data_IF_822561521694
#
_entry.id   IF_822561521694
#
_cell.length_a   1.000
_cell.length_b   1.000
_cell.length_c   1.000
_cell.angle_alpha   90.00
_cell.angle_beta   90.00
_cell.angle_gamma   90.00
#
_symmetry.space_group_name_H-M   'P 1'
#
loop_
_entity.id
_entity.type
_entity.pdbx_description
1 polymer ?
#
# COMPACT_ATOMS: atom_id res chain seq x y z
N UNK A 1 -32.72 44.21 62.76
CA UNK A 1 -32.52 42.59 62.31
C UNK A 1 -30.94 42.47 61.32
N UNK A 2 -30.29 41.96 62.44
CA UNK A 2 -29.12 41.44 61.79
C UNK A 2 -28.65 39.95 62.60
N UNK A 3 -28.20 39.26 61.60
CA UNK A 3 -27.09 38.41 61.25
C UNK A 3 -26.49 37.81 59.82
N UNK A 4 -24.80 38.20 59.77
CA UNK A 4 -24.24 37.82 60.29
C UNK A 4 -23.70 36.51 59.94
N UNK A 5 -23.07 35.77 59.13
CA UNK A 5 -22.03 34.82 59.38
C UNK A 5 -20.49 35.31 58.25
N UNK A 6 -19.66 35.31 58.96
CA UNK A 6 -18.49 35.23 58.26
C UNK A 6 -17.78 33.82 57.83
N UNK A 7 -17.23 33.95 57.07
CA UNK A 7 -16.03 32.67 56.33
C UNK A 7 -14.93 32.81 55.51
N UNK A 8 -13.76 32.82 56.51
CA UNK A 8 -12.26 33.59 55.69
C UNK A 8 -11.50 33.08 54.75
N UNK A 9 -10.98 33.78 54.13
CA UNK A 9 -9.86 34.08 53.12
C UNK A 9 -8.64 33.38 54.05
N UNK A 10 -8.04 32.57 53.18
CA UNK A 10 -6.38 32.29 53.16
C UNK A 10 -6.31 32.08 51.57
N UNK A 11 -5.30 33.14 51.40
CA UNK A 11 -4.39 32.91 50.23
C UNK A 11 -3.01 32.12 50.32
N UNK A 12 -2.94 30.99 49.99
CA UNK A 12 -1.33 30.04 49.67
C UNK A 12 -0.61 30.79 47.78
N UNK A 13 0.40 31.57 48.62
CA UNK A 13 0.94 31.75 47.63
C UNK A 13 2.02 30.56 46.99
N UNK A 14 1.75 29.99 46.14
CA UNK A 14 2.76 28.79 45.91
C UNK A 14 4.60 29.46 44.82
N UNK A 15 5.07 29.32 45.29
CA UNK A 15 6.18 29.44 45.17
C UNK A 15 6.55 28.22 43.91
N UNK A 16 7.42 28.88 42.97
CA UNK A 16 8.09 27.42 41.93
C UNK A 16 9.45 27.10 42.07
N UNK A 17 9.46 26.10 42.34
CA UNK A 17 10.73 25.30 42.65
C UNK A 17 10.78 24.19 42.39
N UNK A 18 11.08 24.41 40.66
CA UNK A 18 11.56 22.75 40.07
C UNK A 18 13.08 22.89 39.79
N UNK A 19 13.31 22.08 40.78
CA UNK A 19 14.52 21.02 40.34
C UNK A 19 15.30 20.85 39.43
N UNK A 20 16.29 21.04 39.15
CA UNK A 20 17.23 20.44 37.89
C UNK A 20 17.68 19.25 38.57
N UNK A 21 17.29 18.15 37.73
CA UNK A 21 17.68 16.97 37.22
C UNK A 21 18.70 16.87 36.09
N UNK A 22 20.40 16.49 36.52
CA UNK A 22 20.93 16.28 35.33
C UNK A 22 20.89 14.81 35.13
N UNK A 23 20.98 14.38 34.11
CA UNK A 23 21.28 13.29 33.28
C UNK A 23 20.45 12.84 32.00
N UNK A 24 21.35 13.20 30.85
CA UNK A 24 21.18 12.60 29.98
C UNK A 24 22.38 13.14 28.54
N UNK A 25 23.40 12.66 29.35
CA UNK A 25 24.25 12.65 28.33
C UNK A 25 24.30 11.52 27.16
N UNK A 26 23.95 11.19 25.94
CA UNK A 26 24.23 10.72 24.62
C UNK A 26 23.71 11.15 23.69
N UNK A 27 25.05 11.84 22.99
CA UNK A 27 25.36 12.06 22.22
C UNK A 27 25.09 11.16 21.50
N UNK A 28 24.19 10.92 20.06
CA UNK A 28 23.53 10.45 18.90
C UNK A 28 24.19 10.94 18.04
N UNK A 29 25.50 11.54 18.28
CA UNK A 29 26.03 11.75 16.65
C UNK A 29 26.16 10.66 15.55
N UNK A 30 25.42 10.50 15.36
CA UNK A 30 25.17 9.15 14.51
C UNK A 30 24.16 9.22 12.90
N UNK A 31 24.28 10.63 12.39
CA UNK A 31 24.31 10.84 11.17
C UNK A 31 25.10 10.89 10.60
N UNK A 32 26.50 10.52 10.84
CA UNK A 32 27.33 10.43 10.25
C UNK A 32 27.14 9.12 8.82
N UNK A 33 27.31 9.81 8.00
CA UNK A 33 27.99 9.00 6.56
C UNK A 33 29.25 8.40 6.89
N UNK A 34 28.92 7.22 7.89
CA UNK A 34 30.17 5.98 7.50
C UNK A 34 30.72 5.68 6.21
N UNK A 35 32.16 5.90 6.00
CA UNK A 35 32.60 5.18 4.77
C UNK A 35 32.29 4.44 3.80
N UNK A 36 31.52 4.28 3.02
CA UNK A 36 31.15 3.59 2.47
C UNK A 36 30.62 2.10 2.64
N UNK A 37 30.92 1.44 3.75
CA UNK A 37 30.39 0.40 4.11
C UNK A 37 29.21 0.46 4.77
N UNK A 38 28.26 -0.04 4.70
CA UNK A 38 27.01 -0.32 4.93
C UNK A 38 27.30 -1.23 6.44
N UNK A 39 27.07 -0.83 7.45
CA UNK A 39 26.85 -1.88 8.50
C UNK A 39 25.28 -2.26 9.14
N UNK A 40 24.37 -1.27 8.10
CA UNK A 40 23.39 -2.05 8.80
C UNK A 40 23.06 -3.26 7.77
N UNK A 41 21.95 -4.03 8.81
CA UNK A 41 21.24 -5.00 9.18
C UNK A 41 20.87 -5.53 7.69
N UNK A 42 21.70 -6.72 6.74
CA UNK A 42 21.20 -7.30 5.50
C UNK A 42 19.58 -7.66 5.53
N UNK A 43 19.07 -6.98 4.53
CA UNK A 43 17.19 -7.30 4.77
C UNK A 43 17.39 -8.57 3.03
N UNK A 44 16.43 -9.36 2.83
CA UNK A 44 17.09 -10.22 1.97
C UNK A 44 15.62 -9.62 1.17
N UNK A 45 14.17 -9.77 1.81
CA UNK A 45 12.72 -9.58 1.64
C UNK A 45 12.21 -8.37 2.64
N UNK A 46 11.89 -7.16 2.14
CA UNK A 46 11.17 -5.97 2.50
C UNK A 46 9.59 -6.16 2.41
N UNK A 47 9.20 -7.00 3.49
CA UNK A 47 6.77 -6.85 3.12
C UNK A 47 6.45 -5.71 3.72
N UNK A 48 5.84 -4.59 3.01
CA UNK A 48 5.37 -3.62 3.17
C UNK A 48 3.95 -3.64 3.22
N UNK A 49 3.37 -3.28 4.40
CA UNK A 49 1.92 -2.89 4.33
C UNK A 49 1.71 -1.82 5.35
N UNK A 50 0.13 -1.47 4.94
CA UNK A 50 -0.17 -0.22 5.20
C UNK A 50 -0.93 0.23 6.23
N UNK A 51 -1.75 -1.25 7.12
CA UNK A 51 -2.09 -0.96 8.37
C UNK A 51 -2.53 -2.07 9.32
N UNK A 52 -2.71 -2.15 10.32
CA UNK A 52 -1.60 -3.17 11.22
C UNK A 52 -2.78 -4.44 11.32
N UNK A 53 -3.45 -4.48 10.44
CA UNK A 53 -4.27 -6.09 9.96
C UNK A 53 -3.51 -6.99 8.69
N UNK A 54 -3.35 -5.94 7.35
CA UNK A 54 -2.17 -6.63 6.61
C UNK A 54 -0.96 -6.87 7.12
N UNK A 55 -0.33 -5.67 7.85
CA UNK A 55 0.99 -6.25 8.84
C UNK A 55 1.25 -7.80 9.11
N UNK A 56 0.04 -7.70 10.56
CA UNK A 56 -0.31 -8.81 11.54
C UNK A 56 -0.11 -10.27 10.69
N UNK A 57 -0.87 -10.35 9.46
CA UNK A 57 -0.76 -11.70 8.42
C UNK A 57 0.32 -12.09 8.20
N UNK A 58 1.45 -11.25 8.25
CA UNK A 58 2.91 -11.71 7.56
C UNK A 58 3.64 -11.87 9.65
N UNK A 59 3.31 -11.45 10.45
CA UNK A 59 3.98 -11.28 11.98
C UNK A 59 3.16 -12.96 12.34
N UNK A 60 2.09 -13.28 12.11
CA UNK A 60 1.47 -14.21 12.94
C UNK A 60 2.40 -15.40 12.24
N UNK A 61 2.64 -15.58 10.64
CA UNK A 61 3.44 -16.65 10.47
C UNK A 61 4.47 -16.81 10.03
N UNK A 62 5.72 -15.86 10.03
CA UNK A 62 6.89 -16.00 9.30
C UNK A 62 7.76 -15.30 10.53
N UNK A 63 7.02 -15.57 11.99
CA UNK A 63 8.27 -15.06 13.16
C UNK A 63 9.31 -16.36 13.38
N UNK A 64 9.72 -16.40 14.53
CA UNK A 64 9.40 -15.06 15.71
C UNK A 64 10.69 -14.00 15.34
N UNK A 65 9.84 -12.73 15.61
CA UNK A 65 10.76 -11.32 15.17
C UNK A 65 11.26 -10.64 16.24
N UNK A 66 12.14 -9.76 15.53
CA UNK A 66 12.74 -9.07 16.35
C UNK A 66 12.58 -7.41 16.02
N UNK A 67 12.19 -6.66 16.75
CA UNK A 67 11.81 -5.31 16.62
C UNK A 67 12.97 -4.35 16.74
N UNK A 68 12.65 -3.29 15.70
CA UNK A 68 14.27 -2.36 14.80
C UNK A 68 13.25 -0.96 15.33
N UNK A 69 13.08 -0.39 16.03
CA UNK A 69 13.00 0.70 16.03
C UNK A 69 13.65 1.68 15.08
N UNK A 70 13.38 2.51 14.41
CA UNK A 70 13.37 3.38 13.42
C UNK A 70 12.66 4.77 13.49
N UNK A 71 13.34 6.27 13.56
CA UNK A 71 13.27 7.43 13.60
C UNK A 71 12.43 7.83 12.20
N UNK A 72 11.23 8.33 12.37
CA UNK A 72 10.72 9.05 11.23
C UNK A 72 9.78 8.09 10.76
N UNK A 73 9.79 6.97 11.19
CA UNK A 73 8.17 5.72 11.66
C UNK A 73 6.61 6.89 11.75
N UNK A 74 5.60 6.02 11.86
CA UNK A 74 4.63 6.28 12.29
C UNK A 74 4.46 6.26 13.90
N UNK A 75 4.09 6.81 14.50
CA UNK A 75 3.88 6.80 15.81
C UNK A 75 2.96 5.35 16.29
N UNK A 76 2.07 4.88 14.90
CA UNK A 76 1.18 4.03 15.59
C UNK A 76 2.59 2.56 15.08
N UNK A 77 3.35 2.76 14.20
CA UNK A 77 4.29 1.39 13.46
C UNK A 77 5.54 2.08 13.83
N UNK A 78 5.75 2.26 14.88
CA UNK A 78 7.01 2.80 15.35
C UNK A 78 8.63 1.30 15.09
N UNK A 79 8.21 0.35 14.40
CA UNK A 79 9.64 -0.65 14.11
C UNK A 79 9.35 -1.60 12.91
N UNK A 80 10.45 -1.83 12.96
CA UNK A 80 10.25 -2.46 11.67
C UNK A 80 10.78 -3.99 12.47
N UNK A 81 9.71 -5.24 11.96
CA UNK A 81 9.75 -6.41 12.18
C UNK A 81 10.75 -7.34 11.64
N UNK A 82 11.87 -7.85 12.05
CA UNK A 82 12.94 -8.89 10.85
C UNK A 82 13.10 -10.39 11.62
N UNK A 83 12.67 -11.01 11.01
CA UNK A 83 13.02 -12.15 11.51
C UNK A 83 14.28 -12.73 11.61
N UNK A 84 15.17 -14.22 11.27
CA UNK A 84 16.31 -15.19 11.58
C UNK A 84 16.61 -14.99 9.96
N UNK A 85 15.95 -15.07 9.26
CA UNK A 85 16.13 -15.33 7.48
C UNK A 85 15.95 -14.07 6.57
N UNK A 86 15.94 -12.90 7.51
CA UNK A 86 16.49 -11.38 6.65
C UNK A 86 14.94 -11.61 5.94
N UNK A 87 13.43 -11.63 6.13
CA UNK A 87 12.67 -10.89 6.27
C UNK A 87 12.18 -10.60 7.47
N UNK A 88 11.56 -9.24 6.30
CA UNK A 88 11.42 -7.87 7.29
C UNK A 88 10.14 -7.53 7.02
N UNK A 89 9.06 -7.01 8.31
CA UNK A 89 7.89 -6.38 8.14
C UNK A 89 7.53 -5.02 8.61
N UNK A 90 7.35 -4.11 7.32
CA UNK A 90 7.04 -2.43 7.87
C UNK A 90 5.77 -1.98 7.52
N UNK A 91 4.93 -1.54 8.28
CA UNK A 91 3.82 -1.12 8.34
C UNK A 91 3.68 -0.08 7.97
N UNK A 92 3.24 0.84 7.01
CA UNK A 92 3.41 2.51 6.74
C UNK A 92 2.35 3.45 7.49
N UNK A 93 1.28 3.07 7.53
CA UNK A 93 0.15 3.71 7.57
C UNK A 93 -0.55 4.05 6.63
N UNK A 94 -2.09 4.33 6.42
CA UNK A 94 -2.94 4.56 5.03
C UNK A 94 -2.44 5.77 4.77
N UNK A 95 -3.00 5.85 3.29
CA UNK A 95 -2.83 7.27 2.47
C UNK A 95 -1.23 7.11 1.88
N UNK A 96 -1.16 8.19 0.95
CA UNK A 96 0.10 8.78 0.12
C UNK A 96 0.75 9.29 1.43
N UNK A 97 0.81 9.98 1.54
CA UNK A 97 1.54 10.53 2.67
C UNK A 97 2.15 9.93 3.71
N UNK A 98 1.56 8.95 4.35
CA UNK A 98 1.78 8.11 5.62
C UNK A 98 2.90 7.11 5.18
N UNK A 99 2.68 6.68 3.63
CA UNK A 99 3.75 5.79 2.94
C UNK A 99 4.47 6.28 2.73
N UNK A 100 4.37 7.44 1.85
CA UNK A 100 5.74 8.28 1.42
C UNK A 100 6.96 8.63 2.66
N UNK A 101 6.21 9.04 3.95
CA UNK A 101 7.01 9.17 4.74
C UNK A 101 7.83 8.42 5.70
N UNK A 102 7.03 7.41 5.90
CA UNK A 102 7.38 5.73 6.36
C UNK A 102 8.42 5.52 5.74
N UNK A 103 8.14 4.97 4.07
CA UNK A 103 9.08 4.37 3.78
C UNK A 103 10.64 5.42 3.29
N UNK A 104 10.71 6.53 3.31
CA UNK A 104 11.57 7.46 3.25
C UNK A 104 12.44 7.20 4.13
N UNK A 105 11.96 6.95 5.70
CA UNK A 105 12.53 6.67 6.91
C UNK A 105 12.82 5.76 6.79
N UNK A 106 12.45 4.36 6.25
CA UNK A 106 13.29 3.02 6.70
C UNK A 106 13.76 3.06 5.30
N UNK A 107 14.17 3.20 3.82
CA UNK A 107 15.20 3.70 3.09
C UNK A 107 16.45 4.28 3.58
N UNK A 108 16.41 5.41 4.16
CA UNK A 108 17.49 6.24 4.47
C UNK A 108 18.03 6.04 5.88
N UNK A 109 17.12 4.87 6.55
CA UNK A 109 17.77 4.78 7.72
C UNK A 109 19.17 4.02 7.34
N UNK A 110 20.60 4.29 8.68
CA UNK A 110 21.18 3.76 8.65
C UNK A 110 20.90 1.99 9.36
N UNK A 111 20.18 2.02 9.98
CA UNK A 111 20.28 0.46 10.70
C UNK A 111 19.83 -1.06 9.74
N UNK A 112 19.93 -0.44 7.98
CA UNK A 112 19.78 -1.20 7.50
C UNK A 112 20.24 -1.83 5.67
N UNK A 113 20.66 -1.96 5.46
CA UNK A 113 21.17 -2.78 3.97
C UNK A 113 20.19 -3.00 2.77
N UNK A 114 19.85 -2.41 1.98
CA UNK A 114 18.78 -2.62 1.11
C UNK A 114 19.24 -2.74 -0.26
N UNK A 115 20.61 -2.47 -0.45
CA UNK A 115 21.02 -2.57 -1.56
C UNK A 115 20.92 -3.97 -2.57
N UNK A 116 20.40 -4.83 -1.72
CA UNK A 116 19.91 -5.84 -2.89
C UNK A 116 18.48 -6.60 -2.63
N UNK A 117 17.85 -5.70 -1.71
CA UNK A 117 16.37 -6.15 -1.09
C UNK A 117 15.46 -6.23 -2.00
N UNK A 118 14.11 -7.31 -1.82
CA UNK A 118 13.45 -7.15 -2.73
C UNK A 118 12.41 -6.43 -1.12
N UNK A 119 11.48 -5.59 -2.49
CA UNK A 119 10.09 -4.85 -1.57
C UNK A 119 9.43 -5.66 -2.13
N UNK A 120 8.15 -6.42 -1.57
CA UNK A 120 6.75 -6.90 -1.58
C UNK A 120 6.05 -5.77 -1.15
N UNK A 121 5.33 -4.86 -1.99
CA UNK A 121 4.18 -3.93 -0.93
C UNK A 121 2.83 -4.87 -1.44
N UNK A 122 2.49 -5.31 -0.16
CA UNK A 122 1.54 -6.11 0.07
C UNK A 122 0.04 -5.55 0.75
N UNK A 123 -0.99 -5.41 -0.06
CA UNK A 123 -1.90 -4.56 0.67
C UNK A 123 -3.11 -5.12 0.47
N UNK A 124 -4.65 -4.71 0.80
CA UNK A 124 -5.92 -4.95 -0.02
C UNK A 124 -6.32 -4.02 -0.29
N UNK A 125 -7.18 -4.43 -1.26
CA UNK A 125 -7.78 -3.36 -2.27
C UNK A 125 -9.24 -3.60 -2.38
N UNK A 126 -9.79 -2.46 -3.40
CA UNK A 126 -11.30 -2.89 -3.59
C UNK A 126 -10.78 -3.49 -5.56
N UNK A 127 -11.94 -4.26 -5.15
CA UNK A 127 -11.44 -5.37 -7.21
C UNK A 127 -12.75 -4.78 -8.18
N UNK A 128 -11.92 -4.40 -9.19
CA UNK A 128 -12.64 -4.36 -10.28
C UNK A 128 -13.90 -5.64 -10.84
N UNK A 129 -14.80 -5.41 -10.67
CA UNK A 129 -15.60 -7.39 -11.01
C UNK A 129 -15.53 -7.38 -11.99
N UNK A 130 -14.66 -6.85 -13.46
CA UNK A 130 -14.65 -7.44 -14.87
C UNK A 130 -13.35 -7.22 -14.83
N UNK A 131 -12.39 -7.82 -13.76
CA UNK A 131 -11.17 -8.25 -13.79
C UNK A 131 -10.78 -9.30 -12.49
N UNK A 132 -11.49 -9.59 -11.69
CA UNK A 132 -11.57 -10.15 -10.93
C UNK A 132 -12.89 -10.59 -9.45
N UNK A 133 -12.63 -11.50 -8.82
CA UNK A 133 -13.35 -11.15 -7.35
C UNK A 133 -13.52 -10.96 -6.64
N UNK A 134 -14.31 -10.90 -5.13
CA UNK A 134 -13.63 -10.44 -4.13
C UNK A 134 -13.23 -11.77 -3.35
N UNK A 135 -11.50 -11.52 -2.87
CA UNK A 135 -10.67 -12.51 -2.37
C UNK A 135 -9.52 -12.73 -3.40
N UNK A 136 -9.75 -12.18 -4.91
CA UNK A 136 -8.55 -12.28 -5.83
C UNK A 136 -7.58 -11.91 -5.25
N UNK A 137 -6.50 -12.17 -5.54
CA UNK A 137 -4.61 -11.61 -5.60
C UNK A 137 -4.33 -11.54 -6.71
N UNK A 138 -4.16 -10.22 -6.68
CA UNK A 138 -3.51 -9.55 -8.23
C UNK A 138 -1.73 -9.14 -8.38
N UNK A 139 -1.24 -9.60 -8.98
CA UNK A 139 0.16 -9.15 -9.31
C UNK A 139 0.40 -7.71 -9.96
N UNK A 140 1.08 -6.66 -9.77
CA UNK A 140 0.82 -5.43 -10.63
C UNK A 140 2.24 -5.92 -11.23
N UNK A 141 2.07 -4.69 -12.86
CA UNK A 141 3.42 -4.19 -13.36
C UNK A 141 3.14 -2.52 -13.83
N UNK A 142 2.07 -1.98 -13.73
CA UNK A 142 1.82 -0.87 -13.48
C UNK A 142 1.48 -0.55 -11.94
N UNK A 143 1.72 0.86 -11.83
CA UNK A 143 1.30 1.72 -10.92
C UNK A 143 0.58 2.89 -11.51
N UNK A 144 -0.97 3.33 -10.85
CA UNK A 144 -1.32 4.16 -11.89
C UNK A 144 -1.85 5.39 -10.98
N UNK A 145 -1.63 6.59 -10.65
CA UNK A 145 -2.13 7.59 -9.84
C UNK A 145 -3.44 8.04 -10.24
N UNK A 146 -4.28 7.84 -9.34
CA UNK A 146 -5.92 8.25 -9.86
C UNK A 146 -6.05 9.79 -9.09
N UNK A 147 -5.08 10.31 -8.46
CA UNK A 147 -5.54 11.17 -7.49
C UNK A 147 -4.70 12.69 -8.24
N UNK A 148 -3.89 13.09 -8.90
CA UNK A 148 -3.23 13.06 -9.94
C UNK A 148 -3.32 13.84 -11.16
N UNK A 149 -4.96 14.27 -11.28
CA UNK A 149 -5.68 14.83 -11.91
C UNK A 149 -6.32 15.81 -12.05
N UNK A 150 -6.76 16.75 -13.17
CA UNK A 150 -7.54 17.97 -13.02
C UNK A 150 -9.46 17.49 -12.84
N UNK A 151 -9.85 17.69 -11.90
CA UNK A 151 -11.02 17.79 -11.82
C UNK A 151 -12.22 19.26 -12.03
N UNK A 152 -13.51 18.75 -13.23
CA UNK A 152 -14.49 19.59 -12.78
C UNK A 152 -15.54 18.80 -12.45
N UNK A 153 -16.40 19.88 -11.41
CA UNK A 153 -17.22 19.31 -10.51
C UNK A 153 -18.45 18.34 -11.62
N UNK A 154 -18.78 17.12 -11.03
CA UNK A 154 -19.74 16.12 -11.91
C UNK A 154 -21.00 16.83 -12.55
N UNK A 155 -21.21 17.63 -11.68
CA UNK A 155 -22.63 18.43 -12.07
C UNK A 155 -22.38 19.79 -12.97
N UNK A 156 -21.04 19.84 -13.43
CA UNK A 156 -20.62 20.87 -14.31
C UNK A 156 -19.92 20.53 -15.67
N UNK A 157 -20.00 19.55 -15.68
CA UNK A 157 -19.30 18.54 -16.86
C UNK A 157 -19.83 19.00 -17.98
N UNK A 158 -19.27 19.73 -19.39
CA UNK A 158 -19.22 20.05 -20.21
C UNK A 158 -20.50 19.32 -21.25
N UNK A 159 -21.06 19.66 -22.22
CA UNK A 159 -21.70 18.79 -23.19
C UNK A 159 -21.04 17.94 -23.83
N UNK A 160 -20.94 16.87 -24.16
CA UNK A 160 -20.23 16.01 -24.85
C UNK A 160 -18.91 15.27 -23.86
N UNK A 161 -18.60 16.00 -22.51
CA UNK A 161 -17.91 14.95 -22.26
C UNK A 161 -18.85 14.06 -21.03
N UNK A 162 -17.80 12.59 -21.14
CA UNK A 162 -18.06 11.60 -20.15
C UNK A 162 -17.54 11.63 -18.64
N UNK A 163 -16.92 12.52 -18.15
CA UNK A 163 -16.29 12.34 -17.14
C UNK A 163 -15.94 13.70 -17.20
N UNK A 164 -15.96 14.08 -15.55
CA UNK A 164 -15.24 15.44 -15.19
C UNK A 164 -13.84 15.74 -14.60
N UNK A 165 -13.65 14.29 -15.09
CA UNK A 165 -11.81 14.09 -15.27
C UNK A 165 -10.94 14.35 -15.86
N UNK A 166 -9.75 14.54 -16.08
CA UNK A 166 -8.70 15.00 -17.26
C UNK A 166 -7.50 14.95 -16.80
N UNK A 167 -6.43 14.60 -18.11
CA UNK A 167 -5.32 15.30 -17.08
C UNK A 167 -4.39 16.51 -17.17
N UNK A 168 -3.86 16.54 -16.06
CA UNK A 168 -3.19 18.04 -16.12
C UNK A 168 -2.57 18.68 -17.58
N UNK A 169 -2.79 20.01 -17.21
CA UNK A 169 -2.20 20.36 -18.57
C UNK A 169 -3.31 19.66 -20.40
N UNK A 170 -4.04 19.29 -19.72
CA UNK A 170 -5.33 18.30 -21.32
C UNK A 170 -5.82 19.12 -21.71
N UNK A 171 -6.53 19.42 -22.68
CA UNK A 171 -7.76 20.26 -23.01
C UNK A 171 -9.29 19.07 -23.38
N UNK A 172 -8.75 17.81 -23.15
CA UNK A 172 -10.26 16.69 -22.81
C UNK A 172 -9.93 15.30 -22.31
N UNK A 173 -10.97 14.70 -22.02
CA UNK A 173 -10.82 13.60 -21.26
C UNK A 173 -9.98 12.76 -21.22
N UNK A 174 -9.58 12.35 -22.90
CA UNK A 174 -9.10 11.04 -24.01
C UNK A 174 -7.88 11.36 -24.10
N UNK A 175 -7.03 12.73 -23.56
CA UNK A 175 -5.66 13.12 -23.65
C UNK A 175 -4.85 12.69 -23.05
N UNK A 176 -3.87 11.86 -23.56
CA UNK A 176 -2.49 11.87 -22.18
C UNK A 176 -1.84 13.20 -22.19
N UNK A 177 -1.67 13.28 -20.58
CA UNK A 177 -0.86 14.41 -20.18
C UNK A 177 0.80 14.13 -20.68
N UNK A 178 1.17 15.68 -20.33
CA UNK A 178 2.66 15.42 -20.41
C UNK A 178 3.43 14.59 -19.07
N UNK A 179 2.69 14.13 -18.31
CA UNK A 179 3.12 13.60 -16.58
C UNK A 179 4.16 14.33 -16.25
N UNK A 180 3.94 15.49 -16.12
CA UNK A 180 4.99 16.63 -15.73
C UNK A 180 5.07 16.60 -13.68
N UNK A 181 4.29 15.67 -12.86
CA UNK A 181 4.47 15.25 -11.80
C UNK A 181 5.61 14.26 -11.58
N UNK A 182 5.71 13.69 -12.71
CA UNK A 182 7.10 12.27 -12.21
C UNK A 182 6.12 11.18 -11.27
N UNK A 183 5.22 11.09 -10.92
CA UNK A 183 4.15 10.32 -9.89
C UNK A 183 2.97 9.61 -10.16
N UNK A 184 2.69 10.03 -11.60
CA UNK A 184 1.55 9.73 -12.01
C UNK A 184 1.12 7.91 -12.85
N UNK A 185 2.63 7.60 -13.23
CA UNK A 185 2.59 6.28 -13.15
C UNK A 185 4.24 5.86 -13.21
N UNK A 186 4.31 4.68 -12.67
CA UNK A 186 5.32 3.69 -12.53
C UNK A 186 5.14 2.27 -13.37
N UNK A 187 6.03 2.02 -13.90
CA UNK A 187 6.32 0.39 -14.47
C UNK A 187 7.12 -0.17 -13.87
N UNK A 188 6.87 -1.44 -13.59
CA UNK A 188 7.07 -1.96 -12.12
C UNK A 188 8.26 -3.30 -13.35
N UNK A 189 9.38 -4.06 -12.75
CA UNK A 189 10.17 -5.01 -13.47
C UNK A 189 8.90 -6.12 -13.96
N UNK A 190 8.89 -6.72 -14.63
CA UNK A 190 7.28 -7.38 -15.09
C UNK A 190 8.03 -8.76 -15.39
N UNK A 191 9.03 -9.04 -15.04
CA UNK A 191 9.68 -10.43 -14.95
C UNK A 191 9.55 -10.72 -13.77
N UNK A 192 9.53 -9.61 -12.30
CA UNK A 192 9.80 -9.98 -10.86
C UNK A 192 8.30 -10.11 -11.04
N UNK A 193 7.26 -9.51 -11.67
CA UNK A 193 5.42 -9.85 -11.83
C UNK A 193 5.04 -11.35 -11.95
N UNK A 194 6.25 -11.16 -12.97
CA UNK A 194 5.33 -12.78 -13.98
C UNK A 194 5.97 -13.79 -13.08
N UNK A 195 7.26 -13.82 -12.33
CA UNK A 195 8.02 -14.75 -11.40
C UNK A 195 7.13 -14.91 -10.78
N UNK A 196 7.06 -13.88 -9.69
CA UNK A 196 5.53 -13.66 -8.48
C UNK A 196 4.56 -14.30 -8.57
N UNK A 197 4.15 -14.37 -9.78
CA UNK A 197 2.23 -14.74 -10.61
C UNK A 197 2.87 -16.65 -10.97
N UNK A 198 4.15 -17.21 -11.40
CA UNK A 198 4.18 -18.22 -11.33
C UNK A 198 4.05 -19.37 -10.58
N UNK A 199 4.71 -18.95 -9.64
CA UNK A 199 4.96 -19.29 -8.43
C UNK A 199 3.64 -19.38 -7.20
N UNK A 200 2.59 -18.20 -7.77
CA UNK A 200 1.64 -18.36 -6.95
C UNK A 200 0.29 -18.75 -7.58
N UNK A 201 0.37 -18.79 -8.79
CA UNK A 201 -1.00 -18.85 -9.26
C UNK A 201 -1.98 -20.33 -9.46
N UNK A 202 -1.67 -21.34 -8.89
CA UNK A 202 -1.79 -22.55 -8.10
C UNK A 202 -2.31 -22.49 -6.92
N UNK A 203 -1.85 -21.50 -6.02
CA UNK A 203 -2.39 -21.42 -4.64
C UNK A 203 -4.11 -21.08 -4.58
N UNK A 204 -4.21 -22.35 -3.46
CA UNK A 204 -5.87 -22.30 -2.84
C UNK A 204 -6.01 -21.13 -1.96
N UNK A 205 -7.08 -19.93 -2.48
CA UNK A 205 -6.92 -19.29 -2.05
C UNK A 205 -8.12 -19.05 -0.75
N UNK A 206 -7.70 -18.71 0.44
CA UNK A 206 -8.99 -18.44 1.44
C UNK A 206 -9.98 -17.93 1.02
N UNK A 207 -11.77 -18.27 1.53
CA UNK A 207 -12.85 -18.00 0.89
C UNK A 207 -13.85 -18.31 2.02
N UNK A 208 -14.97 -17.43 2.12
CA UNK A 208 -15.95 -17.48 2.95
C UNK A 208 -17.53 -17.83 2.45
N UNK A 209 -18.73 -17.82 3.23
CA UNK A 209 -20.15 -18.16 2.43
C UNK A 209 -20.40 -16.20 2.33
N UNK A 210 -20.10 -15.20 2.93
CA UNK A 210 -20.17 -13.77 2.48
C UNK A 210 -19.80 -13.57 1.18
N UNK A 211 -18.61 -13.78 1.23
CA UNK A 211 -18.02 -13.35 -0.44
C UNK A 211 -18.78 -14.30 -1.40
N UNK A 212 -18.75 -15.20 -0.85
CA UNK A 212 -19.94 -16.31 -2.32
C UNK A 212 -21.18 -15.54 -2.44
N UNK A 213 -21.76 -15.28 -1.20
CA UNK A 213 -23.03 -14.34 -1.59
C UNK A 213 -23.02 -13.44 -1.92
N UNK A 214 -22.08 -12.30 -1.90
CA UNK A 214 -21.79 -10.90 -2.65
C UNK A 214 -21.17 -10.92 -3.80
N UNK A 215 -20.92 -12.50 -4.37
CA UNK A 215 -20.34 -12.62 -5.90
C UNK A 215 -21.40 -12.93 -6.30
N UNK A 216 -22.64 -13.68 -6.05
CA UNK A 216 -23.77 -14.83 -6.60
C UNK A 216 -24.57 -13.30 -6.69
N UNK A 217 -24.69 -12.08 -6.60
CA UNK A 217 -25.52 -10.82 -6.89
C UNK A 217 -24.82 -10.20 -8.37
N UNK A 218 -23.53 -10.77 -8.69
CA UNK A 218 -22.67 -10.23 -10.16
C UNK A 218 -23.26 -11.79 -11.21
N UNK A 219 -24.20 -10.91 -12.24
CA UNK A 219 -24.23 -11.77 -13.36
C UNK A 219 -23.09 -12.79 -14.01
N UNK A 220 -22.18 -11.81 -13.85
CA UNK A 220 -21.29 -12.37 -14.94
C UNK A 220 -19.63 -12.77 -14.03
N UNK A 221 -18.81 -13.18 -14.93
CA UNK A 221 -17.50 -13.88 -14.44
C UNK A 221 -16.58 -12.86 -14.78
N UNK A 222 -15.26 -12.68 -14.21
CA UNK A 222 -15.04 -13.69 -13.18
C UNK A 222 -16.08 -13.27 -11.34
N UNK A 223 -16.48 -12.02 -11.67
CA UNK A 223 -16.76 -11.90 -10.07
C UNK A 223 -17.87 -12.66 -9.70
N UNK A 224 -18.39 -13.74 -10.41
CA UNK A 224 -19.51 -14.58 -9.75
C UNK A 224 -18.65 -16.24 -9.24
N UNK A 225 -17.22 -16.21 -9.33
CA UNK A 225 -16.55 -17.10 -9.15
C UNK A 225 -15.52 -16.90 -8.26
N UNK A 226 -15.10 -18.57 -7.52
CA UNK A 226 -14.30 -18.36 -6.60
C UNK A 226 -13.10 -17.66 -6.83
N UNK A 227 -12.01 -16.91 -6.01
CA UNK A 227 -10.85 -16.12 -5.55
C UNK A 227 -9.84 -16.79 -6.76
N UNK A 228 -9.45 -16.68 -7.42
CA UNK A 228 -7.43 -16.91 -7.99
C UNK A 228 -6.57 -15.58 -7.66
N UNK A 229 -5.37 -16.26 -8.03
CA UNK A 229 -4.39 -15.56 -8.04
C UNK A 229 -4.30 -15.33 -9.34
N UNK A 230 -4.09 -13.92 -10.01
CA UNK A 230 -4.57 -12.71 -11.27
C UNK A 230 -3.04 -12.14 -11.86
N UNK A 231 -2.92 -11.44 -12.65
CA UNK A 231 -2.16 -10.31 -13.07
C UNK A 231 -2.74 -9.42 -13.71
N UNK A 232 -2.97 -8.00 -13.26
CA UNK A 232 -3.15 -6.76 -13.39
C UNK A 232 -3.18 -5.76 -12.68
N UNK A 233 -3.26 -4.58 -13.09
CA UNK A 233 -2.78 -3.50 -12.60
C UNK A 233 -3.02 -2.92 -11.50
N UNK A 234 -2.80 -2.02 -10.52
CA UNK A 234 -2.88 -1.15 -9.44
C UNK A 234 -3.30 0.29 -9.49
N UNK A 235 -4.29 0.85 -9.19
CA UNK A 235 -4.18 2.03 -8.89
C UNK A 235 -4.52 3.04 -7.65
N UNK A 236 -3.75 3.76 -7.53
CA UNK A 236 -3.55 4.42 -6.30
C UNK A 236 -4.70 6.13 -6.16
N UNK A 237 -5.28 6.17 -5.23
CA UNK A 237 -5.58 7.91 -5.15
C UNK A 237 -5.60 8.04 -3.34
N UNK A 238 -5.70 9.07 -2.82
CA UNK A 238 -6.23 9.27 -1.48
C UNK A 238 -8.03 9.60 -1.04
N UNK A 239 -8.66 9.16 -2.34
CA UNK A 239 -10.21 9.34 -1.88
C UNK A 239 -10.38 7.88 -2.35
N UNK A 240 -11.22 7.42 -1.19
CA UNK A 240 -11.97 5.92 -1.20
C UNK A 240 -13.29 6.58 -1.83
N UNK A 241 -13.65 5.39 -2.95
CA UNK A 241 -14.51 6.05 -3.79
C UNK A 241 -15.33 4.82 -4.13
N UNK A 242 -16.88 4.61 -4.64
CA UNK A 242 -17.11 3.87 -5.60
C UNK A 242 -18.49 4.13 -6.45
N UNK A 243 -18.11 3.45 -7.32
CA UNK A 243 -19.14 3.88 -8.58
C UNK A 243 -18.87 3.53 -9.99
N UNK A 244 -19.81 2.69 -10.56
CA UNK A 244 -19.61 2.06 -12.38
C UNK A 244 -18.90 2.96 -12.75
N UNK A 245 -19.00 4.46 -12.61
CA UNK A 245 -18.80 5.33 -14.14
C UNK A 245 -17.35 5.48 -13.28
N UNK A 246 -16.84 5.75 -12.08
CA UNK A 246 -15.43 6.50 -11.73
C UNK A 246 -14.60 5.20 -12.30
N UNK A 247 -15.20 3.77 -12.02
CA UNK A 247 -14.57 2.49 -12.62
C UNK A 247 -14.31 2.30 -13.66
N UNK A 248 -15.14 2.90 -14.56
CA UNK A 248 -14.97 3.46 -15.89
C UNK A 248 -13.87 3.92 -16.48
N UNK A 249 -13.90 5.06 -15.37
CA UNK A 249 -12.97 6.01 -15.73
C UNK A 249 -11.37 5.60 -15.45
N UNK A 250 -11.29 5.21 -14.42
CA UNK A 250 -10.25 4.24 -14.15
C UNK A 250 -9.77 3.10 -14.85
N UNK A 251 -10.57 2.91 -15.58
CA UNK A 251 -10.00 2.10 -17.02
C UNK A 251 -9.36 2.70 -18.00
N UNK A 252 -9.86 3.89 -18.24
CA UNK A 252 -9.94 4.56 -19.35
C UNK A 252 -8.32 5.11 -18.93
N UNK A 253 -8.16 5.85 -17.73
CA UNK A 253 -6.93 6.44 -17.50
C UNK A 253 -6.28 5.77 -16.89
N UNK A 254 -5.79 3.96 -16.73
CA UNK A 254 -5.13 2.98 -16.75
C UNK A 254 -4.49 3.18 -17.73
N UNK A 255 -5.09 3.06 -18.92
CA UNK A 255 -5.19 2.59 -20.76
C UNK A 255 -3.92 4.03 -20.86
N UNK A 256 -4.77 5.23 -20.58
CA UNK A 256 -4.47 6.53 -21.44
C UNK A 256 -2.92 6.69 -20.68
N UNK A 257 -2.81 6.13 -19.27
CA UNK A 257 -1.12 6.23 -18.91
C UNK A 257 -0.32 5.75 -19.47
N UNK A 258 -0.60 4.42 -19.48
CA UNK A 258 0.22 3.33 -19.90
C UNK A 258 0.47 2.93 -21.14
N UNK A 259 -0.11 3.88 -22.52
CA UNK A 259 -0.16 3.82 -23.60
C UNK A 259 -1.07 2.01 -23.72
N UNK A 260 -2.11 1.97 -23.01
CA UNK A 260 -2.83 0.50 -23.28
C UNK A 260 -2.34 -0.65 -23.46
N UNK A 261 -1.40 -0.57 -22.55
CA UNK A 261 -0.44 -1.58 -21.91
C UNK A 261 -0.87 -2.07 -20.41
N UNK A 262 -1.50 -1.38 -19.64
CA UNK A 262 -2.19 -1.73 -18.42
C UNK A 262 -3.24 -2.45 -18.50
N UNK A 263 -3.48 -2.92 -17.14
CA UNK A 263 -4.97 -3.62 -17.28
C UNK A 263 -5.52 -3.19 -15.97
N UNK A 264 -6.37 -2.02 -15.74
CA UNK A 264 -6.83 -1.49 -14.42
C UNK A 264 -7.56 -2.66 -13.71
N UNK A 265 -7.74 -3.35 -12.21
CA UNK A 265 -8.37 -4.34 -11.84
C UNK A 265 -8.24 -4.38 -10.13
N UNK A 266 -7.46 -3.06 -9.42
CA UNK A 266 -7.49 -2.59 -8.00
C UNK A 266 -7.39 -1.39 -7.98
N UNK A 267 -7.77 -1.09 -7.46
CA UNK A 267 -7.85 0.53 -6.51
C UNK A 267 -7.30 0.43 -5.10
N UNK A 268 -6.27 1.39 -4.12
CA UNK A 268 -5.59 1.43 -3.07
C UNK A 268 -5.87 2.83 -2.77
N UNK A 269 -4.65 3.41 -1.90
CA UNK A 269 -4.02 4.79 -1.90
C UNK A 269 -2.67 4.99 -1.34
N UNK A 270 -1.58 3.90 -1.46
CA UNK A 270 -0.39 4.05 -1.24
C UNK A 270 0.75 3.64 -2.06
N UNK A 271 0.38 2.76 -3.03
CA UNK A 271 1.10 2.19 -4.44
C UNK A 271 2.54 3.07 -4.81
N UNK A 272 1.81 4.77 -5.32
CA UNK A 272 2.53 5.20 -6.23
C UNK A 272 3.84 6.14 -4.94
N UNK A 273 3.34 6.46 -3.59
CA UNK A 273 4.13 6.87 -2.88
C UNK A 273 4.84 6.43 -2.37
N UNK A 274 4.69 4.85 -2.09
CA UNK A 274 5.76 4.24 -1.51
C UNK A 274 6.73 4.11 -2.84
N UNK A 275 6.16 3.66 -4.11
CA UNK A 275 7.45 3.69 -5.46
C UNK A 275 8.33 4.92 -5.32
N UNK A 276 7.65 6.43 -5.22
CA UNK A 276 8.36 6.93 -5.33
C UNK A 276 9.51 7.09 -4.35
N UNK A 277 8.94 6.79 -3.01
CA UNK A 277 9.92 7.61 -2.11
C UNK A 277 11.16 5.98 -2.14
N UNK A 278 10.99 5.00 -3.04
CA UNK A 278 11.90 3.93 -3.43
C UNK A 278 13.04 4.61 -4.69
N UNK A 279 12.24 5.14 -5.08
CA UNK A 279 12.70 5.77 -6.71
C UNK A 279 13.83 6.72 -6.24
N UNK A 280 13.56 7.66 -5.06
CA UNK A 280 14.00 8.67 -4.18
C UNK A 280 15.21 7.56 -3.45
N UNK A 281 15.57 6.96 -3.21
CA UNK A 281 16.90 6.18 -2.50
C UNK A 281 16.81 5.77 -3.99
N UNK A 282 16.25 4.98 -4.94
CA UNK A 282 17.77 4.36 -5.72
C UNK A 282 18.37 5.27 -6.76
N UNK A 283 18.11 6.38 -6.42
CA UNK A 283 18.63 7.56 -7.58
C UNK A 283 20.04 7.78 -6.44
N UNK A 284 20.17 7.31 -5.21
CA UNK A 284 21.47 7.53 -4.31
C UNK A 284 21.91 6.29 -3.97
N UNK A 285 21.84 5.01 -5.09
CA UNK A 285 22.22 3.94 -4.38
C UNK A 285 21.66 3.15 -3.51
N UNK A 286 20.55 3.31 -2.67
CA UNK A 286 20.31 2.25 -1.27
C UNK A 286 19.30 1.43 -1.70
N UNK A 287 18.44 1.22 -2.99
CA UNK A 287 17.77 0.42 -3.14
C UNK A 287 17.75 -0.31 -4.92
N UNK A 288 17.51 -1.08 -5.40
CA UNK A 288 17.31 -1.34 -6.33
C UNK A 288 15.81 -1.24 -6.68
N UNK A 289 15.25 -0.55 -7.94
CA UNK A 289 13.88 -0.64 -8.09
C UNK A 289 13.73 -1.83 -8.84
N UNK A 290 14.63 -2.60 -9.55
CA UNK A 290 14.34 -4.19 -10.11
C UNK A 290 13.87 -5.28 -9.26
N UNK A 291 13.73 -4.73 -8.25
CA UNK A 291 13.28 -5.64 -7.20
C UNK A 291 12.24 -5.19 -6.00
N UNK A 292 10.71 -4.19 -6.86
CA UNK A 292 9.88 -3.83 -6.38
C UNK A 292 9.25 -4.43 -6.74
N UNK A 293 8.05 -5.77 -6.53
CA UNK A 293 6.80 -6.31 -6.46
C UNK A 293 5.75 -5.72 -5.60
N UNK A 294 4.30 -5.72 -6.11
CA UNK A 294 3.28 -5.03 -5.26
C UNK A 294 2.05 -6.40 -6.19
N UNK A 295 1.55 -6.77 -4.84
CA UNK A 295 0.40 -7.26 -4.47
C UNK A 295 -0.48 -7.05 -3.91
N UNK A 296 -1.90 -6.75 -4.29
CA UNK A 296 -3.14 -6.51 -3.87
C UNK A 296 -4.25 -7.54 -3.89
N UNK A 297 -5.09 -7.70 -2.58
CA UNK A 297 -6.15 -8.41 -2.87
C UNK A 297 -7.36 -7.99 -2.58
N UNK A 298 -8.36 -8.50 -2.93
CA UNK A 298 -9.36 -7.52 -3.15
C UNK A 298 -10.86 -8.19 -1.75
N UNK A 299 -10.58 -7.06 -1.17
CA UNK A 299 -11.48 -6.94 0.01
C UNK A 299 -12.73 -6.81 -0.27
N UNK A 300 -12.99 -6.21 -1.40
CA UNK A 300 -14.63 -5.73 -1.95
C UNK A 300 -14.61 -5.24 -3.13
N UNK A 301 -15.61 -5.28 -4.17
CA UNK A 301 -16.13 -4.85 -5.05
C UNK A 301 -15.92 -3.36 -5.45
N UNK A 302 -15.00 -2.83 -6.17
CA UNK A 302 -14.69 -0.91 -6.34
C UNK A 302 -16.58 -0.62 -6.71
N UNK A 303 -17.09 -1.47 -7.42
CA UNK A 303 -18.46 -0.80 -7.65
C UNK A 303 -19.74 -1.76 -7.74
N UNK A 304 -20.67 -1.38 -7.75
CA UNK A 304 -22.00 -2.11 -7.28
C UNK A 304 -22.24 -3.57 -8.46
N UNK A 305 -22.94 -4.31 -8.29
CA UNK A 305 -23.95 -4.67 -9.05
C UNK A 305 -24.99 -4.50 -9.46
N UNK A 306 -25.61 -5.48 -10.46
CA UNK A 306 -26.83 -4.25 -11.16
C UNK A 306 -28.13 -4.18 -10.51
N UNK A 307 -28.98 -3.29 -10.13
CA UNK A 307 -29.49 -2.97 -9.15
C UNK A 307 -29.25 -2.84 -7.88
N UNK A 308 -27.98 -2.75 -7.47
CA UNK A 308 -26.77 -1.45 -6.23
C UNK A 308 -26.76 -0.23 -6.27
N UNK A 309 -27.10 0.74 -5.63
CA UNK A 309 -26.40 1.47 -6.08
C UNK A 309 -24.89 2.04 -5.36
N UNK A 310 -24.22 2.93 -6.35
CA UNK A 310 -22.95 2.95 -5.81
C UNK A 310 -22.86 3.68 -4.30
N UNK A 311 -23.45 4.14 -3.36
CA UNK A 311 -23.60 4.55 -2.13
C UNK A 311 -23.76 3.88 -1.20
N UNK A 312 -24.65 2.50 -1.91
CA UNK A 312 -25.01 1.36 -0.69
C UNK A 312 -23.63 0.64 -1.22
N UNK A 313 -23.27 0.05 -2.15
CA UNK A 313 -21.82 -0.63 -2.02
C UNK A 313 -20.42 0.22 -1.53
N UNK A 314 -20.61 1.59 -1.09
CA UNK A 314 -19.54 2.47 -0.69
C UNK A 314 -20.09 2.15 0.91
N UNK A 315 -21.22 2.30 1.18
CA UNK A 315 -21.38 2.52 2.68
C UNK A 315 -21.39 1.19 3.42
N UNK A 316 -21.92 0.21 2.74
CA UNK A 316 -22.04 -1.33 3.44
C UNK A 316 -21.12 -1.96 2.85
N UNK A 317 -19.45 -1.78 2.10
CA UNK A 317 -18.64 -2.76 1.73
C UNK A 317 -18.36 -4.06 2.63
N UNK A 318 -18.31 -3.72 3.89
CA UNK A 318 -18.00 -4.51 4.44
C UNK A 318 -19.15 -6.03 4.75
N UNK A 319 -20.22 -5.57 3.84
CA UNK A 319 -21.09 -6.74 4.06
C UNK A 319 -20.75 -7.80 2.80
N UNK A 320 -19.42 -7.32 2.14
CA UNK A 320 -19.32 -8.23 1.22
C UNK A 320 -18.53 -9.32 1.76
N UNK A 321 -18.15 -9.37 2.81
CA UNK A 321 -17.31 -10.76 3.60
C UNK A 321 -15.72 -10.44 3.01
N UNK A 322 -15.40 -9.85 2.55
CA UNK A 322 -14.01 -9.55 2.03
C UNK A 322 -12.69 -9.51 2.64
N UNK A 323 -12.70 -8.79 3.62
CA UNK A 323 -11.89 -8.23 4.41
C UNK A 323 -11.00 -9.49 5.15
N UNK A 324 -11.65 -10.71 6.21
CA UNK A 324 -10.75 -11.67 6.28
C UNK A 324 -9.59 -12.30 5.65
N UNK A 325 -10.60 -12.51 4.30
CA UNK A 325 -10.15 -13.54 3.27
C UNK A 325 -9.27 -12.88 2.38
N UNK A 326 -9.01 -11.55 2.11
CA UNK A 326 -8.06 -10.69 1.13
C UNK A 326 -7.12 -10.69 2.38
N UNK A 327 -7.25 -10.42 3.68
CA UNK A 327 -5.86 -10.33 4.24
C UNK A 327 -5.21 -11.67 3.90
N UNK A 328 -5.74 -12.79 4.46
CA UNK A 328 -5.01 -14.24 4.57
C UNK A 328 -4.85 -14.60 2.91
N UNK A 329 -5.29 -14.12 1.90
CA UNK A 329 -5.05 -14.11 -0.09
C UNK A 329 -3.62 -13.33 0.19
N UNK A 330 -3.51 -12.24 0.94
CA UNK A 330 -2.09 -11.80 0.57
C UNK A 330 -1.16 -12.51 0.96
N UNK A 331 -1.17 -13.26 2.29
CA UNK A 331 0.03 -14.34 2.81
C UNK A 331 0.01 -15.23 1.59
N UNK A 332 -1.49 -15.91 1.27
CA UNK A 332 -1.06 -17.43 0.50
C UNK A 332 -0.62 -16.70 -0.82
N UNK A 333 -0.92 -15.81 -1.20
CA UNK A 333 -0.56 -15.63 -2.36
C UNK A 333 1.17 -15.31 -2.84
N UNK A 334 1.92 -14.35 -1.50
CA UNK A 334 2.87 -13.85 -1.57
C UNK A 334 3.84 -14.48 -0.92
N UNK A 335 3.50 -15.39 -0.15
CA UNK A 335 4.65 -16.09 0.56
C UNK A 335 5.52 -17.36 -0.19
N UNK A 336 4.80 -17.21 -1.40
CA UNK A 336 5.44 -18.46 -2.45
C UNK A 336 6.45 -17.75 -3.00
N UNK A 337 6.89 -16.42 -3.20
CA UNK A 337 7.52 -15.44 -3.76
C UNK A 337 8.26 -15.25 -2.38
N UNK A 338 8.30 -14.70 -1.15
CA UNK A 338 8.91 -14.55 -0.49
C UNK A 338 10.24 -15.92 0.18
N UNK A 339 9.64 -16.97 -0.11
CA UNK A 339 10.16 -17.97 0.62
C UNK A 339 10.72 -18.72 -1.15
N UNK A 340 10.70 -18.21 -1.66
CA UNK A 340 11.70 -18.56 -3.21
C UNK A 340 13.11 -18.05 -3.07
N UNK A 341 12.59 -16.58 -2.96
CA UNK A 341 13.39 -15.60 -2.76
C UNK A 341 14.62 -15.86 -1.39
N UNK A 342 14.09 -15.96 -0.03
CA UNK A 342 15.12 -16.47 0.83
C UNK A 342 15.68 -18.08 0.92
N UNK A 343 15.33 -18.86 0.65
CA UNK A 343 15.21 -19.83 0.23
C UNK A 343 16.55 -20.47 -0.83
N UNK A 344 16.25 -19.61 -1.61
CA UNK A 344 17.06 -19.72 -3.12
C UNK A 344 18.09 -18.50 -3.44
N UNK A 345 18.59 -17.78 -2.13
CA UNK A 345 19.64 -16.64 -2.05
C UNK A 345 20.29 -16.45 -3.43
N UNK A 346 21.18 -17.42 -3.08
CA UNK A 346 22.26 -17.12 -4.24
C UNK A 346 21.95 -17.35 -5.47
N UNK A 347 20.66 -17.04 -6.15
CA UNK A 347 19.81 -17.05 -7.68
C UNK A 347 19.62 -15.91 -7.49
N UNK A 348 18.85 -15.82 -6.16
CA UNK A 348 17.85 -13.85 -5.76
C UNK A 348 18.87 -12.70 -5.45
N UNK A 349 19.93 -12.96 -5.20
CA UNK A 349 20.88 -11.73 -4.88
C UNK A 349 21.21 -10.75 -6.10
N UNK A 350 21.61 -11.61 -7.27
CA UNK A 350 22.15 -10.99 -8.47
C UNK A 350 21.04 -10.47 -8.89
N UNK A 351 19.57 -10.24 -8.82
CA UNK A 351 18.50 -10.62 -9.88
C UNK A 351 17.28 -11.35 -9.79
N UNK A 352 16.38 -11.00 -10.98
CA UNK A 352 15.71 -11.88 -11.24
C UNK A 352 15.84 -13.28 -11.70
N UNK A 353 15.66 -14.51 -11.10
CA UNK A 353 16.46 -15.50 -11.52
C UNK A 353 15.62 -16.13 -13.13
N UNK A 354 16.36 -16.38 -14.13
CA UNK A 354 15.85 -17.19 -15.25
C UNK A 354 14.94 -18.51 -15.14
N UNK A 355 13.71 -18.77 -15.09
CA UNK A 355 13.82 -20.29 -15.15
C UNK A 355 12.17 -19.94 -15.82
#
# INVERSE_FOLDING_TARGET
>A
MVTRTVGALTALALAACTAISPLANAQDDNFAQGNGESHGRPVKVMIISMFGPEGQVWLDKLGPWQDIPVAGLSPDYPNIHCNRQDICVMTTGMGHTNAAASTMALAFSSRFDLRHTYFMVAGIAGIDPIQGTVGSAAWAKYLVDFGIQWEIDGREIPPGWNTGYLGINTKSPSEKPPLDYRTEVFQLNTRLADTAFALSRHVVLADNMDAQNARAKYSYAPANRPPTVIQCDTLAGDTWWSGTKLGERARDWTKILTDNKGVYCTTQQEDNSTYEALKRAASVHRVDLNRVAVLRAGSDFDRPYDGQTSADNLLNYAAQGGFSIALENLYRAGNPLVQDIVSHWGEWRNGVPQR
#
